data_IF_524213636756
#
_entry.id   IF_524213636756
#
_cell.length_a   1.000
_cell.length_b   1.000
_cell.length_c   1.000
_cell.angle_alpha   90.00
_cell.angle_beta   90.00
_cell.angle_gamma   90.00
#
_symmetry.space_group_name_H-M   'P 1'
#
loop_
_entity.id
_entity.type
_entity.pdbx_description
1 polymer ?
#
# COMPACT_ATOMS: atom_id res chain seq x y z
N UNK A 1 4.32 -12.44 0.76
CA UNK A 1 5.16 -12.34 2.55
C UNK A 1 3.60 -11.80 3.15
N UNK A 2 4.02 -11.82 4.60
CA UNK A 2 3.14 -11.72 5.52
C UNK A 2 3.61 -10.04 5.76
N UNK A 3 3.07 -9.49 6.53
CA UNK A 3 2.98 -8.05 6.99
C UNK A 3 4.25 -7.93 7.92
N UNK A 4 4.59 -9.17 9.04
CA UNK A 4 5.53 -8.95 9.82
C UNK A 4 6.99 -9.61 9.42
N UNK A 5 6.88 -10.44 7.85
CA UNK A 5 7.93 -10.42 7.21
C UNK A 5 8.73 -9.00 6.98
N UNK A 6 7.54 -8.32 6.28
CA UNK A 6 8.13 -7.24 6.25
C UNK A 6 8.55 -6.06 6.78
N UNK A 7 8.07 -6.18 8.35
CA UNK A 7 8.63 -5.48 9.36
C UNK A 7 9.82 -5.67 9.97
N UNK A 8 10.32 -7.23 9.77
CA UNK A 8 11.41 -7.40 9.95
C UNK A 8 12.68 -7.52 9.15
N UNK A 9 12.25 -7.31 7.44
CA UNK A 9 12.89 -7.66 6.37
C UNK A 9 13.80 -5.69 6.27
N UNK A 10 12.38 -4.89 6.98
CA UNK A 10 12.37 -3.34 6.41
C UNK A 10 12.19 -2.59 7.31
N UNK A 11 12.56 -2.48 8.72
CA UNK A 11 12.65 -1.44 9.96
C UNK A 11 12.78 -0.55 9.96
N UNK A 12 11.76 0.16 10.29
CA UNK A 12 11.94 1.64 9.96
C UNK A 12 11.83 2.21 8.75
N UNK A 13 11.23 1.95 7.84
CA UNK A 13 10.84 2.11 6.25
C UNK A 13 9.72 2.21 6.14
N UNK A 14 9.84 2.99 5.26
CA UNK A 14 8.00 3.24 4.05
C UNK A 14 8.49 2.55 2.90
N UNK A 15 7.59 1.69 2.78
CA UNK A 15 7.79 0.25 1.71
C UNK A 15 5.97 1.15 0.62
N UNK A 16 6.14 0.41 -0.51
CA UNK A 16 5.48 0.23 -1.47
C UNK A 16 4.87 -1.42 -1.34
N UNK A 17 4.12 -1.68 -1.30
CA UNK A 17 3.81 -2.48 -1.22
C UNK A 17 2.75 -3.30 -2.71
N UNK A 18 2.23 -4.14 -3.20
CA UNK A 18 1.03 -4.48 -4.43
C UNK A 18 0.78 -5.29 -3.28
N UNK A 19 -0.71 -5.43 -2.93
CA UNK A 19 -1.75 -6.84 -2.57
C UNK A 19 -1.49 -7.86 -3.58
N UNK A 20 -0.98 -8.78 -3.15
CA UNK A 20 -1.45 -9.89 -3.65
C UNK A 20 -2.57 -10.69 -3.87
N UNK A 21 -3.12 -10.66 -2.53
CA UNK A 21 -3.91 -11.66 -2.29
C UNK A 21 -4.55 -10.38 -0.73
N UNK A 22 -5.98 -10.54 -0.94
CA UNK A 22 -6.98 -9.58 0.06
C UNK A 22 -8.39 -10.23 0.10
N UNK A 23 -9.20 -9.71 1.05
CA UNK A 23 -9.77 -9.97 1.25
C UNK A 23 -10.58 -8.64 2.24
N UNK A 24 -12.32 -8.34 1.44
CA UNK A 24 -12.77 -7.68 2.26
C UNK A 24 -13.83 -8.24 3.35
N UNK A 25 -14.06 -7.08 4.28
CA UNK A 25 -14.66 -7.50 5.29
C UNK A 25 -15.20 -6.57 6.11
N UNK A 26 -16.88 -5.96 6.00
CA UNK A 26 -17.29 -4.53 6.56
C UNK A 26 -16.71 -3.69 6.20
N UNK A 27 -16.00 -3.74 5.26
CA UNK A 27 -15.19 -2.12 4.50
C UNK A 27 -13.84 -2.19 4.84
N UNK A 28 -13.48 -3.18 5.60
CA UNK A 28 -12.22 -3.02 5.81
C UNK A 28 -11.00 -4.14 4.90
N UNK A 29 -10.38 -3.88 4.24
CA UNK A 29 -9.90 -4.86 3.71
C UNK A 29 -8.61 -5.26 4.27
N UNK A 30 -8.24 -6.67 4.23
CA UNK A 30 -7.36 -7.42 5.03
C UNK A 30 -6.68 -7.78 4.08
N UNK A 31 -5.25 -7.32 4.31
CA UNK A 31 -3.52 -7.85 2.87
C UNK A 31 -3.24 -8.76 3.43
N UNK A 32 -3.55 -10.47 3.25
CA UNK A 32 -3.29 -11.18 3.60
C UNK A 32 -1.82 -11.75 2.85
N UNK A 33 -1.99 -11.26 1.96
CA UNK A 33 -0.36 -11.69 1.10
C UNK A 33 0.46 -10.24 -0.26
N UNK A 34 1.29 -10.13 0.02
CA UNK A 34 1.74 -9.05 -0.25
C UNK A 34 3.26 -8.39 -0.88
N UNK A 35 3.71 -7.97 -2.09
CA UNK A 35 4.85 -7.84 -2.29
C UNK A 35 5.66 -6.68 -2.40
N UNK A 36 6.61 -6.45 -1.32
CA UNK A 36 7.00 -5.03 -1.22
C UNK A 36 7.98 -5.12 -2.59
N UNK A 37 7.48 -3.86 -3.62
CA UNK A 37 8.25 -3.03 -4.57
C UNK A 37 9.00 -2.40 -4.20
N UNK A 38 8.86 -1.44 -3.16
CA UNK A 38 10.28 -0.44 -2.60
C UNK A 38 9.89 -0.09 -1.59
N UNK A 39 11.41 0.33 -1.01
CA UNK A 39 11.23 0.85 0.19
C UNK A 39 11.72 1.87 0.45
N UNK A 40 11.87 3.39 1.50
CA UNK A 40 12.03 4.31 1.05
C UNK A 40 12.18 5.14 2.60
N UNK A 41 12.90 6.00 2.76
CA UNK A 41 13.27 6.99 4.46
C UNK A 41 12.29 8.16 4.58
N UNK A 42 11.58 8.49 3.38
CA UNK A 42 10.98 9.45 4.03
C UNK A 42 9.44 9.31 3.18
N UNK A 43 8.12 9.60 3.53
CA UNK A 43 7.16 9.67 2.97
C UNK A 43 6.73 10.13 1.90
N UNK A 44 8.09 11.23 1.78
CA UNK A 44 7.34 12.13 0.04
C UNK A 44 7.74 11.41 -1.23
N UNK A 45 9.13 10.59 -0.91
CA UNK A 45 9.65 9.34 -1.89
C UNK A 45 8.66 8.72 -1.99
N UNK A 46 8.17 7.92 -0.75
CA UNK A 46 7.07 7.02 -0.92
C UNK A 46 5.89 7.06 -1.98
N UNK A 47 5.34 8.46 -2.04
CA UNK A 47 4.00 8.91 -2.13
C UNK A 47 4.44 9.33 -3.16
N UNK A 48 5.57 9.86 -3.85
CA UNK A 48 6.23 9.63 -5.03
C UNK A 48 6.19 8.57 -6.05
N UNK A 49 6.65 7.34 -5.71
CA UNK A 49 6.85 6.33 -6.14
C UNK A 49 5.63 5.29 -6.62
N UNK A 50 4.91 5.95 -5.75
CA UNK A 50 3.34 5.20 -5.40
C UNK A 50 2.45 6.20 -6.74
N UNK A 51 2.55 7.00 -6.86
CA UNK A 51 1.83 8.40 -7.95
C UNK A 51 2.45 7.49 -9.31
N UNK A 52 3.54 7.87 -9.57
CA UNK A 52 4.86 7.21 -10.67
C UNK A 52 4.08 5.65 -10.97
N UNK A 53 3.85 4.58 -10.18
CA UNK A 53 3.77 3.29 -10.55
C UNK A 53 1.81 3.19 -10.86
N UNK A 54 1.32 3.68 -9.92
CA UNK A 54 -0.26 4.12 -10.64
C UNK A 54 -0.65 4.71 -11.69
N UNK A 55 0.05 5.65 -11.78
CA UNK A 55 0.03 6.24 -13.25
C UNK A 55 0.42 5.44 -14.29
N UNK A 56 1.07 4.36 -14.61
CA UNK A 56 1.66 3.47 -14.91
C UNK A 56 0.66 2.02 -15.22
N UNK A 57 0.39 2.09 -14.31
CA UNK A 57 -0.23 0.75 -13.90
C UNK A 57 -1.82 0.83 -12.77
N UNK A 58 -2.65 1.48 -13.04
CA UNK A 58 -4.01 2.01 -12.47
C UNK A 58 -4.44 1.23 -12.44
N UNK A 59 -4.80 -0.30 -12.47
CA UNK A 59 -5.60 -1.64 -11.75
C UNK A 59 -4.85 -2.55 -10.98
N UNK A 60 -3.58 -1.90 -10.47
CA UNK A 60 -2.44 -2.66 -9.69
C UNK A 60 -3.25 -1.79 -7.90
N UNK A 61 -3.41 -3.06 -7.13
CA UNK A 61 -3.92 -2.25 -5.99
C UNK A 61 -2.27 -2.47 -4.70
N UNK A 62 -2.31 -1.26 -4.65
CA UNK A 62 -1.15 -0.38 -4.07
C UNK A 62 -1.43 0.38 -2.99
N UNK A 63 -0.15 0.17 -2.73
CA UNK A 63 -0.48 0.62 -0.74
C UNK A 63 1.19 1.25 -0.51
N UNK A 64 1.18 2.08 0.71
CA UNK A 64 2.12 2.76 1.39
C UNK A 64 2.02 3.03 2.31
N UNK A 65 2.91 1.92 3.69
CA UNK A 65 2.45 2.20 4.87
C UNK A 65 4.07 2.10 5.12
N UNK A 66 4.34 2.29 6.63
CA UNK A 66 5.28 2.63 7.40
C UNK A 66 5.54 1.20 8.49
N UNK A 67 6.92 0.65 8.22
CA UNK A 67 7.19 -0.83 8.80
C UNK A 67 6.85 -0.70 10.60
N UNK A 68 6.80 0.43 11.05
CA UNK A 68 6.72 0.77 12.86
C UNK A 68 5.02 0.31 13.00
N UNK A 69 4.20 -0.25 12.08
CA UNK A 69 2.93 -0.63 12.18
C UNK A 69 2.83 -1.91 12.36
N UNK A 70 1.87 -2.02 13.65
CA UNK A 70 1.52 -3.74 13.94
C UNK A 70 0.87 -4.16 12.87
N UNK A 71 0.13 -3.46 12.56
CA UNK A 71 -0.87 -4.17 11.30
C UNK A 71 -1.31 -3.38 10.02
N UNK A 72 -1.38 -3.70 8.66
CA UNK A 72 -2.08 -2.68 7.93
C UNK A 72 -2.89 -3.10 7.08
N UNK A 73 -4.50 -2.98 7.74
CA UNK A 73 -5.53 -2.63 8.51
C UNK A 73 -5.80 -1.87 6.75
N UNK A 74 -6.87 -1.71 6.02
CA UNK A 74 -6.58 -0.72 5.28
C UNK A 74 -8.88 -0.53 5.17
N UNK A 75 -9.20 1.06 5.89
CA UNK A 75 -10.56 0.88 5.92
C UNK A 75 -10.57 1.41 3.95
N UNK A 76 -11.60 0.86 3.46
CA UNK A 76 -12.43 0.73 2.06
C UNK A 76 -13.41 2.10 2.27
N UNK A 77 -12.69 3.65 2.30
CA UNK A 77 -13.49 4.94 1.94
C UNK A 77 -14.13 4.66 0.48
N UNK A 78 -15.42 4.48 0.31
CA UNK A 78 -15.58 4.80 -1.37
C UNK A 78 -15.39 6.46 -1.63
N UNK A 79 -14.77 6.48 -1.99
CA UNK A 79 -14.65 7.79 -2.96
C UNK A 79 -15.45 8.11 -3.95
N UNK A 80 -16.41 8.85 -3.68
CA UNK A 80 -17.27 8.94 -5.27
C UNK A 80 -16.79 10.52 -5.48
N UNK A 81 -15.45 10.75 -4.96
CA UNK A 81 -14.56 11.86 -5.69
C UNK A 81 -15.07 12.08 -7.94
N UNK A 82 -15.14 13.03 -7.81
CA UNK A 82 -15.31 13.09 -9.98
C UNK A 82 -14.17 13.26 -9.94
N UNK A 83 -13.46 12.00 -10.70
CA UNK A 83 -11.68 12.52 -11.42
C UNK A 83 -12.30 13.20 -12.67
N UNK A 84 -12.42 14.54 -12.42
CA UNK A 84 -11.93 15.31 -13.58
C UNK A 84 -10.60 14.76 -14.61
N UNK A 85 -11.46 14.22 -15.95
CA UNK A 85 -10.56 14.26 -17.06
C UNK A 85 -10.08 15.64 -17.27
N UNK A 86 -8.84 16.08 -17.15
CA UNK A 86 -8.36 17.21 -17.73
C UNK A 86 -7.88 16.57 -19.11
#
# INVERSE_FOLDING_TARGET
>A
MKWGEITELHPGRFVLVEAIKASSSNRVRQLEDMAVIQDYDNPEEAWSGYKELHKLHPTRELYVFHTSRSDVEVVEEFFSGVRQRI
#
